data_IF_937064933550
#
_entry.id   IF_937064933550
#
_cell.length_a   1.000
_cell.length_b   1.000
_cell.length_c   1.000
_cell.angle_alpha   90.00
_cell.angle_beta   90.00
_cell.angle_gamma   90.00
#
_symmetry.space_group_name_H-M   'P 1'
#
loop_
_entity.id
_entity.type
_entity.pdbx_description
1 polymer ?
#
# COMPACT_ATOMS: atom_id res chain seq x y z
N UNK A 1 -30.41 46.07 36.81
CA UNK A 1 -29.31 45.65 37.97
C UNK A 1 -28.46 44.82 37.52
N UNK A 2 -27.48 45.51 37.69
CA UNK A 2 -26.39 46.06 38.72
C UNK A 2 -25.78 45.19 39.45
N UNK A 3 -24.77 44.69 39.56
CA UNK A 3 -23.37 45.35 39.29
C UNK A 3 -22.34 44.31 39.80
N UNK A 4 -21.29 44.36 38.88
CA UNK A 4 -19.49 44.94 39.09
C UNK A 4 -18.50 43.54 39.50
N UNK A 5 -17.68 43.77 38.80
CA UNK A 5 -16.27 44.04 38.67
C UNK A 5 -15.82 43.44 40.29
N UNK A 6 -14.44 43.01 39.61
CA UNK A 6 -12.95 43.45 40.38
C UNK A 6 -11.96 42.92 40.26
N UNK A 7 -10.98 43.76 39.49
CA UNK A 7 -9.74 43.55 39.13
C UNK A 7 -8.86 42.93 40.52
N UNK A 8 -8.04 42.95 40.19
CA UNK A 8 -6.67 42.91 41.32
C UNK A 8 -5.54 42.20 40.68
N UNK A 9 -5.00 43.34 40.67
CA UNK A 9 -3.36 43.41 40.03
C UNK A 9 -2.59 42.86 41.48
N UNK A 10 -1.03 42.40 41.21
CA UNK A 10 0.01 42.69 42.23
C UNK A 10 1.28 41.75 41.35
N UNK A 11 2.08 41.84 41.05
CA UNK A 11 3.01 43.08 41.62
C UNK A 11 4.82 42.75 41.55
N UNK A 12 5.61 42.89 40.62
CA UNK A 12 6.81 42.49 40.67
C UNK A 12 7.39 42.76 41.53
N UNK A 13 8.96 41.73 42.14
CA UNK A 13 9.64 41.92 42.76
C UNK A 13 10.88 40.61 42.32
N UNK A 14 12.05 40.57 42.21
CA UNK A 14 12.89 41.80 42.41
C UNK A 14 14.71 40.58 42.73
N UNK A 15 15.43 41.30 41.81
CA UNK A 15 16.72 40.40 41.31
C UNK A 15 17.74 40.71 42.21
N UNK A 16 18.41 40.11 43.44
CA UNK A 16 19.71 40.61 42.73
C UNK A 16 20.74 39.56 41.86
N UNK A 17 21.59 40.00 41.25
CA UNK A 17 22.83 40.10 40.64
C UNK A 17 24.02 39.56 42.42
N UNK A 18 24.73 38.48 41.70
CA UNK A 18 26.32 38.49 42.58
C UNK A 18 27.22 38.29 41.24
N UNK A 19 27.79 39.06 41.25
CA UNK A 19 29.32 38.71 40.45
C UNK A 19 30.34 38.74 41.44
N UNK A 20 31.32 37.38 41.37
CA UNK A 20 32.71 37.28 41.67
C UNK A 20 33.10 36.67 41.11
N UNK A 21 34.02 37.71 40.56
CA UNK A 21 35.32 36.73 39.60
C UNK A 21 36.54 36.42 40.67
N UNK A 22 36.81 35.53 39.61
CA UNK A 22 38.50 35.46 39.96
C UNK A 22 39.17 34.46 38.57
N UNK A 23 40.07 35.65 38.40
CA UNK A 23 41.50 35.17 36.88
C UNK A 23 42.14 34.21 37.63
N UNK A 24 42.36 32.56 37.00
CA UNK A 24 43.06 31.76 36.98
C UNK A 24 44.02 31.41 35.72
N UNK A 25 45.15 32.15 35.81
CA UNK A 25 46.33 31.81 34.48
C UNK A 25 46.45 30.42 34.41
N UNK A 26 46.16 29.55 33.57
CA UNK A 26 46.83 27.89 33.51
C UNK A 26 47.67 27.88 32.28
N UNK A 27 49.06 27.89 31.94
CA UNK A 27 49.65 27.86 30.80
C UNK A 27 49.51 26.73 29.98
N UNK A 28 49.20 27.54 28.65
CA UNK A 28 49.84 26.46 27.45
C UNK A 28 50.63 25.11 27.58
N UNK A 29 50.19 23.98 27.39
CA UNK A 29 50.98 22.82 27.06
C UNK A 29 50.41 22.09 25.96
N UNK A 30 51.39 22.18 24.94
CA UNK A 30 51.19 21.73 23.44
C UNK A 30 50.65 19.87 23.89
N UNK A 31 49.86 19.91 23.43
CA UNK A 31 49.54 18.19 23.26
C UNK A 31 49.00 18.41 21.55
N UNK A 32 49.84 17.52 21.07
CA UNK A 32 49.62 16.97 19.44
C UNK A 32 48.93 15.30 19.86
N UNK A 33 47.56 15.77 20.25
CA UNK A 33 46.69 14.62 19.55
C UNK A 33 46.44 14.31 18.33
N UNK A 34 45.95 13.25 18.14
CA UNK A 34 45.90 12.98 16.52
C UNK A 34 44.51 13.58 16.21
N UNK A 35 44.40 14.45 15.36
CA UNK A 35 43.29 15.34 14.52
C UNK A 35 42.99 13.69 13.49
N UNK A 36 41.48 13.44 13.53
CA UNK A 36 40.59 12.67 12.89
C UNK A 36 39.98 11.37 13.40
N UNK A 37 38.73 12.50 14.07
CA UNK A 37 37.56 11.66 13.93
C UNK A 37 37.34 10.67 12.71
N UNK A 38 37.35 9.71 12.93
CA UNK A 38 36.66 8.98 11.54
C UNK A 38 35.02 9.41 11.25
N UNK A 39 35.21 10.09 10.34
CA UNK A 39 33.92 10.36 9.36
C UNK A 39 32.92 9.11 8.93
N UNK A 40 33.44 8.05 9.76
CA UNK A 40 32.42 6.66 8.82
C UNK A 40 31.90 5.91 9.86
N UNK A 41 30.32 6.35 9.66
CA UNK A 41 29.31 5.63 10.05
C UNK A 41 27.86 6.02 9.74
N UNK A 42 27.90 5.39 8.45
CA UNK A 42 26.85 6.02 7.93
C UNK A 42 27.32 5.03 5.81
N UNK A 43 27.94 3.81 5.78
CA UNK A 43 27.78 3.09 4.96
C UNK A 43 26.12 2.62 4.50
N UNK A 44 25.21 3.53 4.10
CA UNK A 44 24.97 3.09 3.41
C UNK A 44 25.03 2.13 2.33
N UNK A 45 24.70 0.91 2.51
CA UNK A 45 25.24 -0.12 1.20
C UNK A 45 23.80 0.08 0.21
N UNK A 46 24.50 1.19 -0.79
CA UNK A 46 23.25 0.82 -1.80
C UNK A 46 22.87 -0.36 -2.09
N UNK A 47 21.86 -0.86 -2.38
CA UNK A 47 21.81 -2.15 -3.02
C UNK A 47 21.91 -2.17 -4.69
N UNK A 48 22.91 -2.88 -4.71
CA UNK A 48 23.71 -2.77 -6.17
C UNK A 48 22.71 -2.95 -7.48
N UNK A 49 22.91 -2.70 -8.29
CA UNK A 49 22.13 -2.54 -9.75
C UNK A 49 21.22 -1.51 -10.13
N UNK A 50 21.28 -1.15 -11.22
CA UNK A 50 19.85 -0.54 -11.80
C UNK A 50 19.18 -0.99 -11.67
N UNK A 51 17.48 0.25 -11.98
CA UNK A 51 16.55 -0.11 -11.89
C UNK A 51 16.03 0.12 -13.55
N UNK A 52 15.22 -1.28 -14.00
CA UNK A 52 14.67 -1.17 -15.35
C UNK A 52 13.57 -0.37 -15.09
N UNK A 53 13.20 0.70 -16.55
CA UNK A 53 12.65 1.66 -16.41
C UNK A 53 11.44 1.17 -18.05
N UNK A 54 10.06 1.64 -17.62
CA UNK A 54 8.91 1.30 -18.63
C UNK A 54 8.70 2.95 -18.80
N UNK A 55 8.21 3.80 -19.71
CA UNK A 55 7.74 5.25 -19.44
C UNK A 55 6.66 4.83 -20.15
N UNK A 56 5.72 5.94 -19.53
CA UNK A 56 4.33 5.87 -18.98
C UNK A 56 3.92 7.53 -20.00
N UNK A 57 3.33 7.38 -21.02
CA UNK A 57 2.43 8.06 -21.95
C UNK A 57 1.77 9.61 -21.38
N UNK A 58 0.85 8.86 -20.09
CA UNK A 58 0.40 10.22 -19.34
C UNK A 58 0.38 9.52 -18.04
N UNK A 59 0.45 10.43 -17.54
CA UNK A 59 0.51 9.95 -15.78
C UNK A 59 -0.52 11.26 -15.24
N UNK A 60 -1.66 10.93 -14.86
CA UNK A 60 -2.37 12.51 -13.99
C UNK A 60 -1.86 12.17 -12.54
N UNK A 61 -0.99 12.48 -12.19
CA UNK A 61 -0.20 13.00 -10.42
C UNK A 61 -1.54 12.95 -9.67
N UNK A 62 -3.21 13.27 -9.94
CA UNK A 62 -3.89 13.57 -9.15
C UNK A 62 -4.70 11.58 -9.47
N UNK A 63 -3.86 10.93 -10.35
CA UNK A 63 -4.77 10.00 -10.14
C UNK A 63 -3.82 8.67 -9.50
N UNK A 64 -3.75 9.09 -8.17
CA UNK A 64 -3.14 8.56 -6.83
C UNK A 64 -3.32 7.20 -6.51
N UNK A 65 -3.94 6.28 -7.60
CA UNK A 65 -4.58 4.93 -6.58
C UNK A 65 -4.36 3.85 -7.93
N UNK A 66 -3.41 4.62 -9.36
CA UNK A 66 -2.74 2.85 -10.10
C UNK A 66 -1.86 3.06 -9.88
N UNK A 67 -1.67 1.68 -9.75
CA UNK A 67 -0.28 0.65 -9.02
C UNK A 67 0.35 -0.37 -9.99
N UNK A 68 1.41 -0.82 -10.30
CA UNK A 68 1.98 -1.69 -11.11
C UNK A 68 1.91 -2.87 -10.25
N UNK A 69 1.52 -4.07 -10.70
CA UNK A 69 0.81 -5.32 -10.29
C UNK A 69 1.95 -6.38 -10.29
N UNK A 70 2.97 -7.23 -9.60
CA UNK A 70 3.64 -7.99 -9.83
C UNK A 70 3.23 -9.54 -9.35
N UNK A 71 3.98 -10.35 -10.71
CA UNK A 71 3.49 -12.08 -10.34
C UNK A 71 4.55 -12.82 -10.75
N UNK A 72 5.22 -14.04 -10.26
CA UNK A 72 5.94 -14.92 -10.93
C UNK A 72 5.16 -16.00 -10.28
N UNK A 73 4.96 -17.09 -11.87
CA UNK A 73 4.48 -18.31 -11.79
C UNK A 73 5.50 -19.32 -11.59
N UNK A 74 4.70 -20.50 -11.61
CA UNK A 74 5.57 -21.89 -11.11
C UNK A 74 6.83 -22.16 -12.42
N UNK A 75 7.22 -21.19 -13.17
CA UNK A 75 8.11 -21.60 -14.39
C UNK A 75 9.21 -20.45 -13.83
N UNK A 76 9.03 -19.49 -13.05
CA UNK A 76 9.75 -18.48 -12.47
C UNK A 76 9.71 -17.34 -13.34
N UNK A 77 8.43 -17.04 -14.33
CA UNK A 77 8.40 -16.26 -15.32
C UNK A 77 7.71 -14.56 -14.34
N UNK A 78 8.15 -13.84 -14.96
CA UNK A 78 8.23 -13.00 -14.15
C UNK A 78 6.87 -11.95 -14.82
N UNK A 79 5.53 -11.47 -14.54
CA UNK A 79 4.72 -10.73 -14.74
C UNK A 79 4.56 -9.20 -13.93
N UNK A 80 4.74 -7.85 -14.92
CA UNK A 80 4.27 -6.85 -14.60
C UNK A 80 3.32 -6.26 -15.00
N UNK A 81 2.23 -5.62 -14.72
CA UNK A 81 1.05 -5.07 -15.19
C UNK A 81 0.82 -3.38 -15.21
N UNK A 82 0.47 -2.45 -15.68
CA UNK A 82 0.12 -1.47 -14.76
C UNK A 82 -0.88 -1.09 -15.93
N UNK A 83 -1.53 -0.04 -15.64
CA UNK A 83 -2.66 1.13 -16.69
C UNK A 83 -1.85 1.90 -16.82
N UNK A 84 -1.86 2.76 -18.17
CA UNK A 84 -1.35 3.62 -18.66
C UNK A 84 -2.66 4.52 -19.90
N UNK A 85 -2.89 5.62 -19.43
CA UNK A 85 -3.68 6.87 -19.65
C UNK A 85 -3.24 7.42 -21.29
N UNK A 86 -3.92 7.12 -22.36
CA UNK A 86 -3.44 7.72 -23.48
C UNK A 86 -4.49 8.64 -23.79
N UNK A 87 -4.76 10.13 -23.94
CA UNK A 87 -5.38 11.13 -24.18
C UNK A 87 -5.92 11.53 -22.70
N UNK A 88 -6.95 12.36 -23.08
CA UNK A 88 -8.40 12.69 -22.11
C UNK A 88 -9.12 11.29 -21.44
N UNK A 89 -9.29 10.33 -22.02
CA UNK A 89 -9.93 9.43 -21.57
C UNK A 89 -9.68 8.21 -21.60
N UNK A 90 -8.99 7.74 -22.76
CA UNK A 90 -8.69 5.94 -22.97
C UNK A 90 -7.19 5.90 -22.21
N UNK A 91 -7.47 4.50 -21.20
CA UNK A 91 -6.84 3.55 -20.95
C UNK A 91 -6.33 2.73 -21.65
N UNK A 92 -4.81 2.09 -21.40
CA UNK A 92 -4.49 0.60 -21.60
C UNK A 92 -4.30 -0.06 -20.56
N UNK A 93 -4.13 -1.22 -20.45
CA UNK A 93 -3.97 -2.62 -19.72
C UNK A 93 -2.75 -2.74 -20.52
N UNK A 94 -1.42 -2.82 -19.98
CA UNK A 94 -0.25 -2.93 -20.25
C UNK A 94 0.42 -4.09 -19.71
N UNK A 95 1.48 -5.28 -20.30
CA UNK A 95 2.09 -5.84 -19.41
C UNK A 95 3.28 -6.69 -20.12
N UNK A 96 4.33 -6.79 -19.58
CA UNK A 96 5.47 -6.99 -19.70
C UNK A 96 5.77 -8.76 -19.04
N UNK A 97 6.54 -9.45 -19.76
CA UNK A 97 6.67 -10.93 -18.79
C UNK A 97 8.40 -10.79 -19.23
N UNK A 98 9.08 -11.54 -18.51
CA UNK A 98 10.26 -11.99 -17.92
C UNK A 98 10.40 -13.11 -18.03
N UNK A 99 11.21 -13.68 -18.94
CA UNK A 99 11.29 -15.64 -18.86
C UNK A 99 13.07 -15.62 -18.24
N UNK A 100 13.62 -14.94 -17.95
CA UNK A 100 15.40 -14.81 -17.80
C UNK A 100 15.29 -14.07 -16.18
N UNK A 101 14.57 -14.35 -15.18
CA UNK A 101 14.20 -13.55 -14.29
C UNK A 101 14.44 -12.22 -13.92
N UNK A 102 14.15 -11.47 -14.56
CA UNK A 102 14.04 -10.06 -14.57
C UNK A 102 14.88 -9.75 -15.46
N UNK A 103 16.26 -10.24 -15.84
CA UNK A 103 16.98 -9.26 -16.67
C UNK A 103 16.59 -9.00 -18.24
N UNK A 104 15.47 -9.23 -18.68
CA UNK A 104 15.02 -8.62 -19.76
C UNK A 104 13.49 -9.00 -19.73
N UNK A 105 13.11 -8.10 -20.14
CA UNK A 105 11.56 -8.05 -20.31
C UNK A 105 11.35 -8.40 -21.82
N UNK A 106 9.97 -8.68 -22.37
CA UNK A 106 9.50 -8.60 -23.90
C UNK A 106 8.95 -6.85 -23.82
N UNK A 107 8.45 -6.42 -25.46
CA UNK A 107 7.63 -5.11 -25.39
C UNK A 107 6.52 -5.53 -24.79
N UNK A 108 6.03 -4.58 -24.38
CA UNK A 108 4.87 -4.09 -23.60
C UNK A 108 3.79 -4.49 -24.06
N UNK A 109 3.03 -5.19 -23.82
CA UNK A 109 1.70 -5.59 -24.74
C UNK A 109 0.42 -4.92 -23.98
N UNK A 110 -0.19 -4.69 -24.77
CA UNK A 110 -1.21 -3.84 -25.10
C UNK A 110 -2.60 -5.12 -24.68
N UNK A 111 -2.94 -5.47 -23.43
CA UNK A 111 -4.14 -6.60 -23.05
C UNK A 111 -5.26 -6.08 -23.55
N UNK A 112 -5.61 -4.64 -22.78
CA UNK A 112 -7.18 -3.93 -23.13
C UNK A 112 -6.62 -2.37 -23.16
N UNK A 113 -7.60 -2.15 -24.85
CA UNK A 113 -7.66 -0.57 -24.84
C UNK A 113 -9.24 -0.30 -25.02
N UNK A 114 -9.21 0.55 -24.38
CA UNK A 114 -10.93 0.89 -24.31
C UNK A 114 -11.45 2.19 -23.68
N UNK A 115 -12.02 2.74 -24.54
CA UNK A 115 -12.73 4.32 -23.86
C UNK A 115 -13.88 3.47 -22.95
N UNK A 116 -14.09 2.59 -22.42
CA UNK A 116 -15.14 1.73 -20.95
C UNK A 116 -14.73 2.51 -19.45
N UNK A 117 -13.48 3.43 -19.83
CA UNK A 117 -13.13 4.05 -18.44
C UNK A 117 -13.95 5.16 -17.97
N UNK A 118 -14.66 5.89 -18.63
CA UNK A 118 -15.38 6.53 -17.65
C UNK A 118 -17.22 5.85 -17.77
N UNK A 119 -17.49 6.19 -16.41
CA UNK A 119 -18.90 5.93 -15.37
C UNK A 119 -19.48 7.41 -15.49
N UNK A 120 -20.41 7.17 -15.82
CA UNK A 120 -21.73 8.60 -15.85
C UNK A 120 -22.45 8.74 -15.18
N UNK A 121 -22.44 9.32 -14.29
CA UNK A 121 -23.48 9.74 -13.11
C UNK A 121 -24.12 11.23 -12.49
N UNK A 122 -25.57 10.97 -12.25
CA UNK A 122 -25.75 12.40 -12.10
C UNK A 122 -25.85 12.72 -10.84
N UNK A 123 -25.80 13.84 -10.59
CA UNK A 123 -25.38 14.92 -9.56
C UNK A 123 -26.04 16.55 -9.46
N UNK A 124 -27.05 16.27 -8.51
CA UNK A 124 -28.21 17.81 -7.95
C UNK A 124 -28.24 18.16 -9.36
N UNK A 125 -28.96 16.96 -10.46
CA UNK A 125 -29.25 17.49 -11.77
C UNK A 125 -28.92 17.61 -12.87
N UNK A 126 -27.07 17.35 -12.83
CA UNK A 126 -26.15 17.54 -13.90
C UNK A 126 -25.53 16.40 -13.96
N UNK A 127 -25.45 16.03 -15.43
CA UNK A 127 -24.60 15.07 -15.90
C UNK A 127 -22.76 15.28 -15.40
N UNK A 128 -22.25 13.82 -14.32
CA UNK A 128 -21.28 14.12 -14.53
C UNK A 128 -20.44 12.75 -14.77
N UNK A 129 -19.26 13.29 -15.94
CA UNK A 129 -18.51 11.99 -16.22
C UNK A 129 -17.28 11.80 -15.39
N UNK A 130 -16.88 10.94 -15.11
CA UNK A 130 -15.92 10.45 -13.64
C UNK A 130 -15.05 9.74 -14.70
N UNK A 131 -13.81 9.84 -14.58
CA UNK A 131 -12.82 8.68 -14.79
C UNK A 131 -12.78 7.30 -13.87
N UNK A 132 -13.05 6.02 -14.51
CA UNK A 132 -12.74 4.99 -13.93
C UNK A 132 -11.85 4.50 -13.63
N UNK A 133 -10.75 4.09 -11.91
CA UNK A 133 -9.65 3.96 -11.69
C UNK A 133 -9.43 2.05 -12.33
N UNK A 134 -8.26 2.13 -13.27
CA UNK A 134 -7.45 0.98 -13.55
C UNK A 134 -6.98 0.30 -12.91
N UNK A 135 -7.05 -0.53 -11.53
CA UNK A 135 -6.25 -1.16 -10.64
C UNK A 135 -6.34 -2.64 -11.25
N UNK A 136 -5.16 -2.61 -12.31
CA UNK A 136 -4.89 -4.05 -12.32
C UNK A 136 -4.15 -4.80 -11.41
N UNK A 137 -4.52 -6.10 -11.39
CA UNK A 137 -4.23 -7.33 -10.74
C UNK A 137 -3.25 -8.37 -11.77
N UNK A 138 -1.92 -8.76 -11.81
CA UNK A 138 -1.80 -10.06 -12.29
C UNK A 138 -1.55 -11.16 -11.38
N UNK A 139 -2.29 -11.99 -11.48
CA UNK A 139 -2.02 -13.09 -10.70
C UNK A 139 -1.41 -14.26 -11.05
N UNK A 140 -0.66 -15.16 -10.90
CA UNK A 140 0.14 -16.47 -11.27
C UNK A 140 -0.67 -17.25 -10.07
N UNK A 141 -1.26 -18.62 -11.22
CA UNK A 141 -1.65 -19.49 -10.78
C UNK A 141 -0.50 -20.80 -11.39
N UNK A 142 -0.79 -22.11 -11.09
CA UNK A 142 -0.14 -22.55 -11.62
C UNK A 142 0.55 -23.49 -12.71
N UNK A 143 -0.59 -22.97 -13.50
CA UNK A 143 -0.07 -23.12 -15.22
C UNK A 143 -1.14 -22.30 -15.99
N UNK A 144 -1.72 -21.24 -14.97
CA UNK A 144 -2.37 -20.11 -15.55
C UNK A 144 -2.28 -18.44 -15.22
N UNK A 145 -2.05 -17.51 -15.85
CA UNK A 145 -2.25 -16.33 -15.40
C UNK A 145 -3.22 -15.85 -15.76
N UNK A 146 -4.01 -15.23 -14.29
CA UNK A 146 -4.96 -13.81 -14.48
C UNK A 146 -4.37 -12.63 -14.23
N UNK A 147 -5.33 -11.92 -15.20
CA UNK A 147 -5.19 -10.72 -14.93
C UNK A 147 -6.88 -9.90 -14.65
N UNK A 148 -6.68 -9.53 -13.43
CA UNK A 148 -7.87 -8.87 -13.18
C UNK A 148 -7.82 -7.31 -13.36
N UNK A 149 -9.02 -6.67 -13.56
CA UNK A 149 -9.12 -4.67 -13.59
C UNK A 149 -10.95 -4.42 -13.19
N UNK A 150 -10.95 -3.27 -13.12
CA UNK A 150 -12.54 -2.59 -13.23
C UNK A 150 -12.43 -2.03 -14.32
N UNK A 151 -13.67 -2.14 -14.90
CA UNK A 151 -13.92 -1.18 -15.62
C UNK A 151 -15.31 -0.39 -15.51
N UNK A 152 -15.66 0.40 -16.50
CA UNK A 152 -17.35 1.23 -16.69
C UNK A 152 -18.08 -0.14 -16.90
N UNK A 153 -19.29 -0.17 -16.37
CA UNK A 153 -20.67 -0.62 -17.17
C UNK A 153 -20.42 -0.32 -18.55
N UNK A 154 -21.21 -1.26 -19.10
CA UNK A 154 -21.30 -0.82 -20.44
C UNK A 154 -22.72 0.24 -21.14
N UNK A 155 -23.34 0.54 -19.95
CA UNK A 155 -24.38 1.68 -20.11
C UNK A 155 -23.77 3.30 -19.64
N UNK A 156 -22.18 2.64 -18.66
CA UNK A 156 -21.40 4.15 -18.05
C UNK A 156 -22.23 4.12 -16.61
N UNK A 157 -23.44 3.54 -15.92
CA UNK A 157 -24.11 4.01 -15.15
C UNK A 157 -23.39 3.65 -13.86
N UNK A 158 -22.22 2.41 -13.58
CA UNK A 158 -21.78 2.08 -12.79
C UNK A 158 -20.56 1.31 -13.56
N UNK A 159 -19.28 0.46 -12.36
CA UNK A 159 -17.77 0.27 -12.19
C UNK A 159 -18.24 -1.28 -11.90
N UNK A 160 -17.36 -2.27 -12.77
CA UNK A 160 -17.58 -4.08 -12.53
C UNK A 160 -15.83 -4.10 -12.06
N UNK A 161 -15.67 -5.34 -12.06
CA UNK A 161 -14.76 -6.13 -11.56
C UNK A 161 -14.57 -6.89 -12.38
N UNK A 162 -13.77 -7.50 -13.46
CA UNK A 162 -13.08 -8.76 -14.19
C UNK A 162 -12.10 -9.18 -14.49
N UNK A 163 -12.12 -10.06 -14.73
CA UNK A 163 -10.99 -11.38 -14.36
C UNK A 163 -10.60 -12.36 -15.49
N UNK A 164 -10.24 -12.26 -16.48
CA UNK A 164 -9.51 -12.91 -17.26
C UNK A 164 -8.60 -14.07 -17.05
N UNK A 165 -8.43 -15.18 -17.80
CA UNK A 165 -6.69 -15.77 -18.06
C UNK A 165 -6.33 -15.77 -19.20
N UNK A 166 -5.05 -16.72 -18.89
CA UNK A 166 -4.45 -16.82 -19.99
C UNK A 166 -3.18 -18.19 -19.68
N UNK A 167 -3.41 -18.89 -20.73
CA UNK A 167 -2.87 -20.48 -20.56
C UNK A 167 -1.51 -20.41 -20.82
N UNK A 168 -1.29 -20.18 -22.15
CA UNK A 168 -0.19 -19.59 -22.70
C UNK A 168 1.07 -18.26 -22.40
N UNK A 169 0.93 -17.96 -21.00
CA UNK A 169 1.59 -17.29 -20.42
C UNK A 169 1.63 -15.74 -20.52
N UNK A 170 0.36 -15.57 -21.02
CA UNK A 170 -0.23 -13.96 -21.09
C UNK A 170 0.34 -13.41 -22.72
N UNK A 171 0.32 -14.43 -23.28
CA UNK A 171 0.13 -14.35 -25.02
C UNK A 171 -1.25 -14.11 -25.45
N UNK A 172 -2.40 -14.63 -24.96
CA UNK A 172 -3.28 -14.26 -25.39
C UNK A 172 -4.48 -14.26 -24.16
N UNK A 173 -5.62 -13.43 -23.71
CA UNK A 173 -6.68 -13.97 -22.78
C UNK A 173 -7.71 -14.26 -23.44
N UNK A 174 -8.71 -15.50 -22.21
CA UNK A 174 -10.05 -15.71 -22.68
C UNK A 174 -10.76 -14.35 -22.62
N UNK A 175 -11.98 -14.72 -22.65
CA UNK A 175 -13.37 -13.67 -22.37
C UNK A 175 -13.10 -13.17 -20.85
N UNK A 176 -13.36 -12.03 -20.34
CA UNK A 176 -13.24 -11.75 -18.96
C UNK A 176 -14.55 -12.13 -18.32
N UNK A 177 -14.95 -12.64 -17.23
CA UNK A 177 -15.17 -13.06 -16.02
C UNK A 177 -15.73 -11.77 -15.35
N UNK A 178 -17.17 -11.69 -14.76
CA UNK A 178 -17.59 -10.81 -13.75
C UNK A 178 -17.35 -11.27 -12.33
N UNK A 179 -15.75 -10.37 -11.40
CA UNK A 179 -16.62 -11.15 -10.32
C UNK A 179 -17.64 -11.12 -9.03
N UNK A 180 -18.30 -10.27 -9.64
CA UNK A 180 -19.59 -10.13 -8.91
C UNK A 180 -21.07 -10.22 -9.75
N UNK A 181 -21.67 -10.60 -9.51
CA UNK A 181 -23.12 -10.53 -9.82
C UNK A 181 -24.43 -9.38 -9.43
N UNK A 182 -24.06 -8.37 -9.07
CA UNK A 182 -24.76 -7.12 -8.59
C UNK A 182 -25.11 -6.35 -9.49
N UNK A 183 -26.45 -6.08 -10.80
CA UNK A 183 -26.72 -5.14 -11.54
C UNK A 183 -25.90 -4.27 -11.65
N UNK A 184 -26.06 -3.68 -10.51
CA UNK A 184 -25.70 -1.90 -10.22
C UNK A 184 -24.55 -1.96 -9.31
N UNK A 185 -23.51 -2.61 -9.06
CA UNK A 185 -22.21 -2.72 -9.10
C UNK A 185 -21.73 -1.85 -9.00
N UNK A 186 -20.80 -0.92 -7.74
CA UNK A 186 -19.99 -0.09 -8.18
C UNK A 186 -18.34 -0.33 -7.40
N UNK A 187 -17.89 -1.50 -7.67
CA UNK A 187 -16.82 -1.97 -7.48
C UNK A 187 -15.41 -1.16 -7.88
N UNK A 188 -14.98 -0.90 -6.55
CA UNK A 188 -13.63 0.15 -6.37
C UNK A 188 -12.96 -0.28 -5.27
N UNK A 189 -11.68 0.02 -5.36
CA UNK A 189 -10.55 0.05 -4.50
C UNK A 189 -10.33 -2.01 -3.88
N UNK A 190 -10.35 -2.38 -5.19
CA UNK A 190 -10.22 -4.05 -5.27
C UNK A 190 -9.31 -4.45 -4.90
N UNK A 191 -9.25 -5.57 -4.66
CA UNK A 191 -8.31 -6.65 -4.46
C UNK A 191 -8.78 -8.13 -4.67
N UNK A 192 -7.81 -8.85 -5.08
CA UNK A 192 -8.43 -10.01 -5.83
C UNK A 192 -6.56 -11.00 -5.61
N UNK A 193 -6.94 -12.24 -4.69
CA UNK A 193 -5.73 -13.56 -4.65
C UNK A 193 -6.24 -14.87 -5.02
N UNK A 194 -5.19 -15.79 -5.20
CA UNK A 194 -5.44 -17.07 -5.36
C UNK A 194 -5.10 -17.91 -4.32
N UNK A 195 -5.38 -18.55 -4.02
CA UNK A 195 -5.25 -19.91 -3.27
C UNK A 195 -4.28 -21.20 -3.68
N UNK A 196 -3.32 -21.87 -2.86
CA UNK A 196 -2.74 -22.67 -3.48
C UNK A 196 -3.87 -23.72 -3.98
N UNK A 197 -4.35 -24.01 -3.61
CA UNK A 197 -5.79 -24.93 -3.73
C UNK A 197 -6.70 -24.64 -5.37
N UNK A 198 -6.30 -23.27 -5.53
CA UNK A 198 -6.70 -22.75 -6.65
C UNK A 198 -7.96 -22.04 -6.30
N UNK A 199 -8.93 -21.91 -5.09
CA UNK A 199 -9.51 -20.94 -4.62
C UNK A 199 -9.51 -19.13 -4.68
N UNK A 200 -10.26 -18.54 -5.72
CA UNK A 200 -10.36 -17.08 -5.82
C UNK A 200 -11.01 -16.50 -4.79
N UNK A 201 -10.40 -14.90 -4.50
CA UNK A 201 -11.00 -14.54 -3.57
C UNK A 201 -11.38 -13.04 -3.80
N UNK A 202 -12.02 -12.29 -4.33
CA UNK A 202 -12.01 -10.87 -4.51
C UNK A 202 -12.95 -10.08 -3.36
N UNK A 203 -12.42 -8.98 -3.34
CA UNK A 203 -13.21 -8.03 -2.04
C UNK A 203 -12.98 -6.67 -3.03
N UNK A 204 -14.07 -5.71 -2.59
CA UNK A 204 -14.40 -4.28 -3.01
C UNK A 204 -14.52 -3.00 -1.77
N UNK A 205 -14.63 -2.13 -2.08
CA UNK A 205 -15.59 -1.28 -1.91
C UNK A 205 -16.88 -1.26 -2.60
N UNK A 206 -18.24 -0.58 -2.18
CA UNK A 206 -19.26 -0.25 -3.38
C UNK A 206 -20.24 0.21 -2.63
N UNK A 207 -20.72 1.29 -3.29
CA UNK A 207 -21.86 2.43 -2.69
C UNK A 207 -23.16 2.08 -3.69
N UNK A 208 -23.40 0.84 -4.10
CA UNK A 208 -24.50 0.51 -4.66
C UNK A 208 -25.92 0.62 -4.17
N UNK A 209 -25.84 0.91 -2.59
CA UNK A 209 -27.24 1.21 -1.85
C UNK A 209 -27.03 2.28 -0.98
N UNK A 210 -25.92 3.40 -1.93
CA UNK A 210 -25.72 4.94 -1.08
C UNK A 210 -24.65 5.07 -0.17
N UNK A 211 -24.64 4.03 0.34
CA UNK A 211 -23.49 3.69 1.77
C UNK A 211 -22.33 2.68 1.21
N UNK A 212 -21.13 3.18 1.65
CA UNK A 212 -20.32 2.58 1.21
C UNK A 212 -20.18 1.50 2.04
N UNK A 213 -19.81 0.42 1.48
CA UNK A 213 -19.79 -1.46 2.19
C UNK A 213 -18.93 -1.99 1.71
N UNK A 214 -17.96 -2.89 2.27
CA UNK A 214 -17.02 -3.68 1.79
C UNK A 214 -18.17 -5.23 1.42
N UNK A 215 -17.14 -5.96 -0.03
CA UNK A 215 -18.40 -6.76 -0.59
C UNK A 215 -16.80 -8.11 -0.47
N UNK A 216 -17.24 -9.21 -0.86
CA UNK A 216 -16.03 -10.16 -1.21
C UNK A 216 -17.16 -11.02 -2.01
N UNK A 217 -16.52 -11.57 -2.96
CA UNK A 217 -17.31 -12.87 -3.51
C UNK A 217 -15.90 -13.62 -3.94
N UNK A 218 -16.16 -15.07 -3.58
CA UNK A 218 -15.11 -16.12 -3.63
C UNK A 218 -15.17 -17.35 -4.80
N UNK A 219 -14.76 -17.77 -5.62
CA UNK A 219 -14.49 -19.09 -6.65
C UNK A 219 -13.71 -20.31 -6.03
N UNK A 220 -14.82 -21.16 -5.93
CA UNK A 220 -14.08 -22.20 -5.19
C UNK A 220 -12.66 -23.34 -7.08
N UNK A 221 -11.99 -23.81 -6.37
CA UNK A 221 -11.09 -24.38 -8.02
C UNK A 221 -11.26 -24.84 -9.05
N UNK A 222 -12.86 -25.37 -8.50
CA UNK A 222 -13.43 -25.76 -9.83
C UNK A 222 -14.84 -25.41 -10.21
N UNK A 223 -15.02 -23.93 -9.64
CA UNK A 223 -16.12 -23.38 -9.75
C UNK A 223 -15.99 -22.65 -11.07
N UNK A 224 -17.26 -22.66 -12.27
CA UNK A 224 -16.50 -22.01 -13.11
C UNK A 224 -16.90 -20.31 -12.85
N UNK A 225 -17.52 -19.87 -11.99
CA UNK A 225 -17.83 -18.43 -11.78
C UNK A 225 -17.40 -18.40 -10.43
N UNK A 226 -17.25 -17.13 -9.71
CA UNK A 226 -17.45 -16.65 -8.86
C UNK A 226 -19.09 -17.09 -7.79
N UNK A 227 -18.84 -17.04 -6.60
CA UNK A 227 -20.34 -16.75 -6.00
C UNK A 227 -21.35 -15.66 -5.76
N UNK A 228 -22.18 -15.61 -5.36
CA UNK A 228 -22.77 -14.47 -5.08
C UNK A 228 -22.25 -13.88 -4.00
N UNK A 229 -21.85 -12.74 -4.23
CA UNK A 229 -20.84 -11.55 -3.19
C UNK A 229 -21.67 -11.40 -2.25
N UNK A 230 -20.93 -11.61 -1.15
CA UNK A 230 -21.08 -11.51 0.94
C UNK A 230 -20.92 -9.50 0.94
N UNK A 231 -21.65 -9.44 1.96
CA UNK A 231 -21.27 -8.09 2.34
C UNK A 231 -20.47 -8.39 3.53
N UNK A 232 -19.33 -7.84 3.63
CA UNK A 232 -18.52 -7.98 4.62
C UNK A 232 -18.39 -7.08 5.95
N UNK A 233 -18.59 -6.27 5.31
CA UNK A 233 -19.14 -5.13 6.67
C UNK A 233 -20.09 -3.88 5.90
N UNK A 234 -20.64 -3.25 6.91
CA UNK A 234 -21.64 -1.49 6.34
C UNK A 234 -21.34 -0.98 6.96
N UNK A 235 -20.13 -0.69 7.80
CA UNK A 235 -19.68 0.58 8.31
C UNK A 235 -20.43 1.10 9.73
N UNK A 236 -20.10 2.45 9.76
CA UNK A 236 -21.25 3.48 10.47
C UNK A 236 -22.50 3.58 9.94
N UNK A 237 -23.40 3.68 10.84
CA UNK A 237 -24.39 3.77 10.08
C UNK A 237 -24.78 4.78 9.21
N UNK A 238 -24.27 5.97 9.80
CA UNK A 238 -24.07 6.91 8.25
C UNK A 238 -23.46 6.94 7.24
N UNK A 239 -22.30 7.06 7.78
CA UNK A 239 -20.74 6.77 6.64
C UNK A 239 -20.54 5.95 5.72
N UNK A 240 -21.31 4.92 6.39
CA UNK A 240 -20.56 3.17 6.27
C UNK A 240 -18.51 3.00 6.35
N UNK A 241 -18.44 2.07 5.57
CA UNK A 241 -16.66 2.37 5.48
C UNK A 241 -15.91 2.93 4.85
N UNK A 242 -14.83 3.05 5.12
CA UNK A 242 -14.10 4.52 4.60
C UNK A 242 -13.99 3.83 3.18
N UNK A 243 -14.76 4.99 2.42
CA UNK A 243 -14.49 4.90 1.14
C UNK A 243 -13.38 5.04 0.05
N UNK A 244 -12.53 5.15 0.89
CA UNK A 244 -11.38 5.42 -0.30
C UNK A 244 -9.84 4.33 -0.19
N UNK A 245 -9.88 3.75 0.53
CA UNK A 245 -8.81 2.99 0.85
C UNK A 245 -9.21 1.30 0.06
N UNK A 246 -8.39 0.72 -0.55
CA UNK A 246 -8.15 -0.28 -1.36
C UNK A 246 -8.43 -1.76 -0.27
N UNK A 247 -9.56 -2.63 -0.19
CA UNK A 247 -9.47 -3.86 0.32
C UNK A 247 -8.10 -4.69 0.45
N UNK A 248 -7.57 -5.31 1.09
CA UNK A 248 -6.82 -6.50 0.73
C UNK A 248 -7.35 -7.91 1.20
N UNK A 249 -7.25 -8.77 0.35
CA UNK A 249 -7.89 -9.85 0.25
C UNK A 249 -6.63 -11.47 0.08
N UNK A 250 -6.79 -12.51 0.79
CA UNK A 250 -6.22 -13.48 0.90
C UNK A 250 -6.51 -14.90 1.22
N UNK A 251 -6.35 -15.87 0.00
CA UNK A 251 -5.95 -16.92 0.84
C UNK A 251 -5.64 -17.81 1.62
N UNK A 252 -5.77 -18.23 2.75
CA UNK A 252 -4.58 -18.75 3.71
C UNK A 252 -4.35 -20.63 2.62
N UNK A 253 -3.32 -21.37 3.44
CA UNK A 253 -2.75 -23.06 3.12
C UNK A 253 -3.83 -23.63 3.16
N UNK A 254 -4.65 -23.61 4.64
CA UNK A 254 -5.64 -23.86 5.04
C UNK A 254 -7.07 -23.62 4.16
N UNK A 255 -6.90 -23.21 3.38
CA UNK A 255 -8.38 -22.56 2.18
C UNK A 255 -9.24 -21.40 3.18
N UNK A 256 -8.68 -20.77 3.90
CA UNK A 256 -9.10 -20.03 5.00
C UNK A 256 -9.00 -18.61 4.01
N UNK A 257 -9.83 -17.80 3.79
CA UNK A 257 -10.63 -16.59 3.22
C UNK A 257 -10.30 -15.47 4.11
N UNK A 258 -8.69 -14.38 4.06
CA UNK A 258 -9.03 -13.06 4.85
C UNK A 258 -9.57 -11.93 3.70
N UNK A 259 -10.22 -10.84 4.59
CA UNK A 259 -10.48 -9.80 4.02
C UNK A 259 -10.27 -8.87 5.05
N UNK A 260 -9.09 -7.59 5.00
CA UNK A 260 -8.99 -6.39 5.55
C UNK A 260 -9.59 -5.18 4.91
N UNK A 261 -9.84 -4.63 5.56
CA UNK A 261 -10.75 -2.96 4.99
C UNK A 261 -10.51 -2.04 5.90
N UNK A 262 -10.78 -1.06 5.64
CA UNK A 262 -10.51 0.14 6.80
C UNK A 262 -11.60 0.48 6.74
N UNK A 263 -12.61 0.60 8.43
CA UNK A 263 -13.60 0.85 8.54
C UNK A 263 -13.83 2.16 9.09
N UNK A 264 -14.60 2.51 9.49
CA UNK A 264 -15.15 4.24 10.28
C UNK A 264 -16.41 3.54 11.01
N UNK A 265 -15.75 3.61 12.43
CA UNK A 265 -16.80 3.61 13.84
C UNK A 265 -16.07 4.69 15.10
N UNK A 266 -17.50 5.53 15.15
CA UNK A 266 -17.37 6.47 15.96
C UNK A 266 -15.76 7.67 15.75
N UNK A 267 -16.12 8.18 13.85
CA UNK A 267 -14.74 8.59 13.48
C UNK A 267 -13.66 8.46 13.28
N UNK A 268 -13.17 6.82 14.27
CA UNK A 268 -12.03 6.11 13.95
C UNK A 268 -12.19 5.41 12.92
N UNK A 269 -10.48 5.78 12.19
CA UNK A 269 -10.54 4.75 10.95
C UNK A 269 -9.62 4.14 11.02
N UNK A 270 -9.70 3.06 11.44
CA UNK A 270 -9.01 1.41 11.91
C UNK A 270 -9.31 0.54 10.61
N UNK A 271 -8.59 -0.35 10.56
CA UNK A 271 -8.34 -1.65 10.11
C UNK A 271 -8.79 -3.04 10.49
N UNK A 272 -9.82 -3.61 9.92
CA UNK A 272 -10.72 -4.72 10.57
C UNK A 272 -10.26 -6.19 9.56
N UNK A 273 -10.57 -7.01 10.18
CA UNK A 273 -10.72 -8.27 8.95
C UNK A 273 -11.92 -9.24 9.34
N UNK A 274 -12.13 -9.53 8.57
CA UNK A 274 -13.16 -11.03 8.53
C UNK A 274 -12.44 -12.06 8.20
N UNK A 275 -12.66 -12.90 8.29
CA UNK A 275 -12.74 -14.45 7.90
C UNK A 275 -13.55 -15.14 7.42
N UNK A 276 -13.50 -15.86 6.57
CA UNK A 276 -14.41 -17.35 6.01
C UNK A 276 -13.05 -18.66 5.83
N UNK A 277 -13.83 -19.29 7.19
CA UNK A 277 -12.73 -20.11 7.24
C UNK A 277 -13.38 -21.37 5.93
N UNK A 278 -12.57 -22.69 6.06
CA UNK A 278 -12.53 -23.52 4.47
C UNK A 278 -13.90 -24.09 4.79
N UNK A 279 -14.83 -24.52 3.69
CA UNK A 279 -15.99 -25.25 4.04
C UNK A 279 -17.18 -23.92 4.78
N UNK A 280 -16.48 -22.92 5.50
CA UNK A 280 -17.95 -21.92 5.80
C UNK A 280 -18.64 -21.33 4.80
N UNK A 281 -20.16 -21.49 5.26
CA UNK A 281 -21.27 -20.61 4.47
C UNK A 281 -20.85 -19.09 3.93
N UNK A 282 -20.57 -18.38 5.32
CA UNK A 282 -20.11 -17.09 5.31
C UNK A 282 -18.97 -16.31 5.95
N UNK A 283 -18.96 -14.97 5.74
CA UNK A 283 -17.81 -14.44 6.76
C UNK A 283 -18.13 -14.72 8.36
N UNK A 284 -17.06 -14.24 9.21
CA UNK A 284 -17.29 -14.67 10.09
C UNK A 284 -17.38 -12.75 10.80
N UNK A 285 -17.90 -11.82 11.45
CA UNK A 285 -18.22 -10.46 12.29
C UNK A 285 -16.55 -10.23 12.14
N UNK A 286 -16.74 -8.77 11.37
CA UNK A 286 -15.15 -8.68 11.36
C UNK A 286 -14.68 -7.83 12.53
N UNK A 287 -13.28 -8.22 13.22
CA UNK A 287 -12.56 -7.56 14.61
C UNK A 287 -11.85 -6.56 14.41
N UNK A 288 -11.25 -6.00 15.05
CA UNK A 288 -10.58 -4.81 14.94
C UNK A 288 -8.85 -5.08 14.82
N UNK A 289 -8.24 -4.97 14.00
CA UNK A 289 -7.04 -5.20 13.94
C UNK A 289 -6.16 -4.72 15.87
N UNK A 290 -6.61 -3.25 15.73
CA UNK A 290 -5.87 -2.63 16.74
C UNK A 290 -7.23 -1.82 17.99
N UNK A 291 -7.00 -1.78 18.93
CA UNK A 291 -8.09 -1.08 19.07
C UNK A 291 -8.26 0.28 19.07
N UNK A 292 -9.39 1.15 18.73
CA UNK A 292 -9.38 2.29 18.11
C UNK A 292 -8.41 3.35 18.27
N UNK A 293 -7.53 3.80 17.18
CA UNK A 293 -6.60 4.71 17.65
C UNK A 293 -6.91 6.14 16.56
N UNK A 294 -7.09 5.85 15.06
CA UNK A 294 -7.23 7.20 14.54
C UNK A 294 -8.26 7.81 14.52
N UNK A 295 -8.47 8.98 15.07
CA UNK A 295 -9.93 9.78 14.90
C UNK A 295 -9.13 10.52 13.32
N UNK A 296 -10.05 10.25 12.26
CA UNK A 296 -9.62 11.27 11.25
C UNK A 296 -11.12 11.52 10.42
N UNK A 297 -11.00 13.18 10.14
CA UNK A 297 -12.26 13.23 8.68
C UNK A 297 -11.63 13.61 7.67
N UNK A 298 -10.99 12.48 7.06
CA UNK A 298 -10.70 12.54 5.69
C UNK A 298 -10.14 11.07 4.77
N UNK A 299 -9.58 11.36 3.84
CA UNK A 299 -9.74 10.01 2.86
C UNK A 299 -7.95 9.38 3.04
N UNK A 300 -7.60 8.51 3.89
CA UNK A 300 -6.18 8.41 3.86
C UNK A 300 -5.29 7.90 2.21
N UNK A 301 -6.70 6.97 1.62
CA UNK A 301 -5.77 6.47 0.25
C UNK A 301 -4.73 5.55 0.19
N UNK A 302 -4.67 4.62 1.74
CA UNK A 302 -3.71 3.79 1.82
C UNK A 302 -4.88 3.07 2.34
N UNK A 303 -4.62 1.44 1.34
CA UNK A 303 -4.93 0.27 1.81
C UNK A 303 -4.10 -1.16 2.77
N UNK A 304 -4.35 -1.72 3.35
CA UNK A 304 -3.16 -2.95 3.97
C UNK A 304 -3.02 -4.33 2.93
N UNK A 305 -1.82 -4.52 3.54
CA UNK A 305 -1.52 -6.06 2.98
C UNK A 305 -1.21 -6.73 3.69
N UNK A 306 -1.34 -8.53 3.46
CA UNK A 306 -1.33 -9.53 4.20
C UNK A 306 -0.71 -10.02 3.77
N UNK A 307 0.34 -11.44 4.65
CA UNK A 307 0.62 -12.68 4.57
C UNK A 307 0.41 -13.84 5.46
N UNK A 308 0.23 -14.47 4.85
CA UNK A 308 0.06 -15.72 6.53
C UNK A 308 1.82 -16.88 6.41
N UNK A 309 2.13 -16.59 7.47
CA UNK A 309 3.76 -17.19 7.27
C UNK A 309 3.10 -18.40 8.35
N UNK A 310 2.88 -19.69 8.03
CA UNK A 310 2.82 -20.64 8.88
C UNK A 310 0.97 -20.31 9.33
N UNK A 311 0.85 -20.23 10.45
CA UNK A 311 0.07 -19.83 11.00
C UNK A 311 0.26 -18.47 11.90
N UNK A 312 0.88 -17.47 11.44
CA UNK A 312 1.12 -16.33 11.66
C UNK A 312 0.55 -15.69 10.68
N UNK A 313 -0.77 -14.67 10.95
CA UNK A 313 -1.06 -13.31 10.05
C UNK A 313 -0.42 -12.41 10.03
N UNK A 314 0.41 -11.75 9.17
CA UNK A 314 0.86 -10.78 8.83
C UNK A 314 0.42 -9.65 7.97
N UNK A 315 -0.25 -8.64 9.07
CA UNK A 315 -1.01 -7.60 7.88
C UNK A 315 0.03 -5.64 8.06
N UNK A 316 0.49 -5.23 7.15
CA UNK A 316 0.68 -3.70 7.22
C UNK A 316 -0.17 -2.55 6.96
N UNK A 317 -0.45 -1.17 7.60
CA UNK A 317 -1.42 -0.61 6.83
C UNK A 317 -0.77 0.98 7.21
N UNK A 318 -0.54 2.03 7.04
CA UNK A 318 -0.61 3.27 7.08
C UNK A 318 -2.23 3.90 7.94
N UNK A 319 -1.08 4.89 8.87
CA UNK A 319 -2.13 5.59 9.66
C UNK A 319 -1.16 6.80 10.17
N UNK A 320 -2.05 7.86 10.69
CA UNK A 320 -1.30 8.64 11.44
C UNK A 320 -1.82 9.07 13.09
N UNK A 321 -1.60 7.95 13.92
CA UNK A 321 -2.45 8.32 15.09
C UNK A 321 -1.07 9.15 15.98
N UNK A 322 0.03 9.18 15.48
CA UNK A 322 1.42 9.77 16.04
C UNK A 322 1.61 11.16 15.80
N UNK A 323 0.45 11.70 14.68
CA UNK A 323 0.55 13.04 14.46
C UNK A 323 1.55 13.21 13.06
N UNK A 324 1.88 11.57 12.46
CA UNK A 324 2.60 11.73 11.03
C UNK A 324 2.51 10.43 10.41
N UNK A 325 2.10 10.36 9.14
CA UNK A 325 1.74 9.57 8.38
C UNK A 325 2.62 8.05 8.83
N UNK A 326 2.17 7.43 8.99
CA UNK A 326 3.67 5.76 9.68
C UNK A 326 2.92 4.47 8.62
N UNK A 327 3.63 3.63 8.51
CA UNK A 327 3.35 2.40 8.27
C UNK A 327 3.66 1.62 9.42
N UNK A 328 2.53 1.06 9.59
CA UNK A 328 2.32 -0.19 11.21
C UNK A 328 2.58 -1.43 10.47
N UNK A 329 2.85 -2.20 11.16
CA UNK A 329 3.08 -3.32 11.09
C UNK A 329 2.32 -4.10 12.20
N UNK A 330 1.42 -5.32 11.87
CA UNK A 330 1.00 -5.84 13.24
C UNK A 330 0.92 -7.77 12.56
N UNK A 331 0.91 -8.22 14.04
CA UNK A 331 1.07 -9.94 13.56
C UNK A 331 0.21 -10.86 14.65
N UNK A 332 -0.39 -12.01 14.26
CA UNK A 332 -1.30 -12.72 15.27
C UNK A 332 -1.43 -14.12 14.62
N UNK A 333 -1.47 -14.79 15.40
CA UNK A 333 -1.50 -16.17 15.37
C UNK A 333 -3.06 -16.40 14.35
N UNK A 334 -3.33 -17.24 13.28
CA UNK A 334 -4.51 -16.80 12.68
C UNK A 334 -6.25 -17.75 13.80
N UNK A 335 -5.45 -18.39 14.54
CA UNK A 335 -6.84 -19.11 15.33
C UNK A 335 -6.83 -18.15 16.25
N UNK A 336 -6.19 -17.38 16.99
CA UNK A 336 -6.84 -16.19 17.97
C UNK A 336 -6.89 -15.02 17.66
N UNK A 337 -6.40 -14.37 16.28
CA UNK A 337 -6.46 -13.11 16.01
C UNK A 337 -6.34 -12.08 17.22
N UNK A 338 -5.79 -12.59 17.70
CA UNK A 338 -5.15 -11.27 18.79
C UNK A 338 -3.68 -11.02 18.60
N UNK A 339 -4.22 -9.45 18.07
CA UNK A 339 -2.45 -8.84 17.14
C UNK A 339 -1.68 -8.36 18.23
N UNK A 340 -0.63 -8.12 17.85
CA UNK A 340 0.58 -6.90 18.10
C UNK A 340 1.32 -6.51 17.49
N UNK A 341 1.33 -5.27 17.32
CA UNK A 341 0.98 -4.12 16.64
C UNK A 341 2.73 -3.44 17.15
N UNK A 342 3.46 -2.95 15.71
CA UNK A 342 4.84 -2.38 15.94
C UNK A 342 4.65 -1.20 15.03
N UNK A 343 5.58 0.18 14.76
CA UNK A 343 5.82 0.91 13.60
C UNK A 343 6.94 -0.10 12.89
N UNK A 344 6.79 -0.05 11.52
CA UNK A 344 7.39 -0.85 10.26
C UNK A 344 8.75 -0.60 10.71
N UNK A 345 9.14 1.03 10.97
CA UNK A 345 10.41 1.87 10.41
C UNK A 345 10.36 3.32 11.26
N UNK A 346 10.49 2.67 12.43
CA UNK A 346 10.18 4.02 13.74
C UNK A 346 11.14 5.02 13.56
N UNK A 347 12.13 4.41 13.44
CA UNK A 347 13.37 5.74 13.34
C UNK A 347 13.10 6.66 11.81
N UNK A 348 12.52 6.63 11.01
CA UNK A 348 11.95 7.50 9.99
C UNK A 348 11.94 8.88 10.41
N UNK A 349 12.23 9.69 9.75
CA UNK A 349 11.95 11.08 9.91
C UNK A 349 10.58 11.52 8.93
N UNK A 350 10.42 10.87 7.60
CA UNK A 350 9.57 11.28 6.81
C UNK A 350 8.04 10.50 6.98
N UNK A 351 7.09 10.83 6.59
CA UNK A 351 6.08 10.13 5.99
C UNK A 351 6.04 9.05 5.21
N UNK A 352 5.64 8.27 5.77
CA UNK A 352 5.35 6.44 5.16
C UNK A 352 4.07 6.46 4.52
N UNK A 353 4.01 5.47 3.77
CA UNK A 353 2.42 4.78 2.75
C UNK A 353 2.82 3.77 1.77
N UNK A 354 1.59 3.28 1.40
CA UNK A 354 1.61 2.04 0.62
C UNK A 354 2.41 1.27 1.05
N UNK A 355 2.60 0.39 2.25
CA UNK A 355 3.16 -0.54 2.40
C UNK A 355 2.69 -2.19 1.70
N UNK A 356 3.70 -3.08 1.38
CA UNK A 356 3.39 -4.28 1.18
C UNK A 356 4.09 -5.31 1.35
N UNK A 357 3.57 -6.02 1.66
CA UNK A 357 4.10 -7.98 2.52
C UNK A 357 4.19 -8.29 1.03
N UNK A 358 5.75 -9.50 1.38
CA UNK A 358 5.61 -10.82 0.51
C UNK A 358 6.46 -11.85 1.18
N UNK A 359 6.09 -13.00 1.26
CA UNK A 359 6.55 -14.08 1.91
C UNK A 359 7.34 -14.65 0.68
N UNK A 360 8.56 -15.03 1.42
CA UNK A 360 9.55 -16.12 0.67
C UNK A 360 8.98 -17.78 1.23
N UNK A 361 9.92 -18.27 0.44
CA UNK A 361 9.76 -19.61 0.81
C UNK A 361 10.40 -20.54 1.94
N UNK A 362 11.23 -19.26 2.73
CA UNK A 362 11.99 -19.55 3.68
C UNK A 362 10.97 -19.36 4.71
N UNK A 363 9.62 -18.88 4.58
CA UNK A 363 8.76 -18.47 5.90
C UNK A 363 9.05 -16.86 6.13
N UNK A 364 10.03 -16.14 5.44
CA UNK A 364 10.34 -15.07 6.10
C UNK A 364 9.68 -14.35 5.94
N UNK A 365 9.19 -12.62 6.36
CA UNK A 365 8.39 -11.38 5.96
C UNK A 365 9.25 -10.17 5.20
N UNK A 366 8.81 -9.72 4.34
CA UNK A 366 9.33 -8.41 3.56
C UNK A 366 8.27 -7.70 3.35
N UNK A 367 8.88 -6.05 3.85
CA UNK A 367 8.10 -5.10 3.26
C UNK A 367 8.14 -4.69 2.35
N UNK A 368 8.14 -3.81 1.58
CA UNK A 368 8.20 -2.77 1.07
C UNK A 368 7.33 -1.34 1.09
N UNK A 369 7.87 -0.33 1.02
CA UNK A 369 6.82 1.08 1.45
C UNK A 369 7.48 2.08 0.78
N UNK A 370 6.72 3.08 0.73
CA UNK A 370 7.11 4.59 0.43
C UNK A 370 7.78 5.60 1.39
N UNK A 371 8.75 6.07 0.88
CA UNK A 371 8.81 7.14 2.42
C UNK A 371 9.98 8.14 2.09
N UNK A 372 8.91 9.50 2.75
CA UNK A 372 10.20 10.67 2.21
C UNK A 372 10.72 11.12 3.04
N UNK A 373 11.64 12.00 2.61
CA UNK A 373 12.79 12.77 4.10
C UNK A 373 12.62 13.52 5.08
N UNK A 374 11.64 13.87 4.38
CA UNK A 374 10.74 14.99 5.69
C UNK A 374 9.71 14.35 5.68
N UNK A 375 8.99 14.60 7.51
CA UNK A 375 7.70 14.96 8.21
C UNK A 375 6.97 16.06 7.01
N UNK A 376 5.80 14.98 5.96
CA UNK A 376 4.87 16.21 5.44
C UNK A 376 3.99 16.53 6.74
N UNK A 377 3.79 17.90 6.94
CA UNK A 377 2.92 18.05 8.23
C UNK A 377 1.45 18.14 7.85
N UNK A 378 0.84 17.20 8.16
CA UNK A 378 -0.74 16.93 8.26
C UNK A 378 -1.66 18.52 8.62
N UNK A 379 -1.00 19.47 7.79
CA UNK A 379 -2.09 21.01 7.46
C UNK A 379 -3.41 20.21 8.65
N UNK A 380 -3.06 21.55 9.49
CA UNK A 380 -4.51 21.76 9.79
C UNK A 380 -5.66 21.22 9.37
N UNK A 381 -6.85 20.67 10.36
CA UNK A 381 -7.78 20.07 9.54
C UNK A 381 -9.01 20.69 9.18
N UNK A 382 -8.54 22.05 9.02
CA UNK A 382 -9.51 23.17 8.87
C UNK A 382 -9.46 23.84 7.29
N UNK A 383 -8.17 23.04 6.42
CA UNK A 383 -8.32 23.35 4.84
C UNK A 383 -9.24 22.51 4.13
N UNK A 384 -10.12 23.04 3.43
CA UNK A 384 -11.36 22.54 2.59
C UNK A 384 -10.22 21.13 2.01
N UNK A 385 -10.88 20.21 1.76
CA UNK A 385 -10.45 18.83 1.12
C UNK A 385 -10.40 19.04 -0.23
N UNK A 386 -9.21 19.70 -0.95
CA UNK A 386 -9.59 19.53 -2.44
C UNK A 386 -9.17 17.65 -2.26
N UNK A 387 -10.05 16.99 -2.90
CA UNK A 387 -9.98 15.50 -3.31
C UNK A 387 -8.55 16.01 -4.24
N UNK A 388 -8.01 14.96 -3.82
CA UNK A 388 -6.54 14.67 -4.52
C UNK A 388 -5.22 15.03 -4.95
N UNK A 389 -5.43 16.06 -4.19
CA UNK A 389 -3.69 16.32 -3.93
C UNK A 389 -2.92 15.82 -2.36
N UNK A 390 -2.28 14.76 -2.63
CA UNK A 390 -1.05 14.61 -2.44
C UNK A 390 0.02 15.90 -2.61
N UNK A 391 0.40 16.97 -1.49
CA UNK A 391 1.27 17.76 -1.85
C UNK A 391 2.69 17.36 -2.75
N UNK A 392 2.60 17.37 -3.78
CA UNK A 392 3.96 17.14 -4.07
C UNK A 392 4.82 18.58 -4.41
N UNK A 393 4.24 19.63 -3.98
CA UNK A 393 5.07 20.91 -3.58
C UNK A 393 6.12 20.93 -3.40
N UNK A 394 6.03 20.48 -2.33
CA UNK A 394 7.47 20.48 -0.92
C UNK A 394 8.67 19.90 -1.09
N UNK A 395 9.00 20.08 -2.78
CA UNK A 395 10.58 20.00 -3.12
C UNK A 395 11.12 18.60 -2.36
N UNK A 396 10.81 17.62 -1.82
CA UNK A 396 11.11 16.65 -0.88
C UNK A 396 10.67 15.17 -1.44
N UNK A 397 11.30 14.56 -2.45
CA UNK A 397 11.64 13.40 -2.85
C UNK A 397 10.77 12.08 -1.77
N UNK A 398 10.59 10.98 -2.65
CA UNK A 398 10.45 10.07 -2.01
C UNK A 398 11.09 8.33 -2.47
N UNK A 399 11.48 8.17 -1.77
CA UNK A 399 12.11 6.79 -1.87
C UNK A 399 11.06 5.01 -1.53
N UNK A 400 11.46 4.15 -2.13
CA UNK A 400 11.07 3.30 -1.99
C UNK A 400 12.01 2.46 -0.76
N UNK A 401 11.69 1.98 0.39
CA UNK A 401 12.17 0.85 0.86
C UNK A 401 11.63 -0.22 1.54
N UNK A 402 12.98 -0.86 1.84
CA UNK A 402 12.52 -2.39 1.83
C UNK A 402 13.16 -2.75 3.31
N UNK A 403 12.50 -3.89 4.18
CA UNK A 403 13.00 -4.52 5.00
C UNK A 403 12.52 -5.97 5.33
N UNK A 404 13.06 -6.80 6.26
CA UNK A 404 12.63 -8.10 6.44
C UNK A 404 12.05 -8.24 7.63
N UNK A 405 11.47 -8.84 8.42
CA UNK A 405 10.51 -9.09 9.48
C UNK A 405 11.97 -9.71 10.31
N UNK A 406 12.34 -9.50 11.73
CA UNK A 406 13.27 -10.38 12.43
C UNK A 406 12.44 -11.30 13.42
N UNK A 407 12.36 -12.33 13.47
CA UNK A 407 10.91 -13.39 13.93
C UNK A 407 11.38 -13.12 15.49
N UNK A 408 12.80 -13.06 15.73
CA UNK A 408 12.98 -12.66 16.97
C UNK A 408 13.01 -11.71 17.83
N UNK A 409 12.91 -10.82 17.18
CA UNK A 409 12.74 -9.16 17.59
C UNK A 409 11.50 -9.05 17.63
N UNK A 410 10.25 -9.88 16.60
CA UNK A 410 9.05 -9.36 16.51
C UNK A 410 9.01 -7.90 15.80
N UNK A 411 10.00 -7.69 15.26
CA UNK A 411 9.71 -6.13 14.13
C UNK A 411 10.41 -6.20 13.09
N UNK A 412 10.64 -5.30 12.41
CA UNK A 412 10.72 -5.45 11.16
C UNK A 412 12.74 -4.64 11.48
N UNK A 413 13.61 -5.82 10.87
CA UNK A 413 14.63 -4.73 10.68
C UNK A 413 15.29 -3.71 10.05
N UNK A 414 16.36 -3.68 10.04
CA UNK A 414 16.77 -2.09 9.20
C UNK A 414 16.70 -2.02 7.97
N UNK A 415 15.87 -0.92 7.84
CA UNK A 415 15.27 -0.25 6.45
C UNK A 415 16.44 -0.30 5.11
N UNK A 416 16.35 -0.80 4.48
CA UNK A 416 17.22 -0.21 3.18
C UNK A 416 16.60 0.85 2.20
N UNK A 417 16.74 1.76 1.24
CA UNK A 417 16.33 2.03 -0.14
C UNK A 417 16.83 1.15 -0.85
N UNK A 418 15.60 1.51 -1.39
CA UNK A 418 15.76 0.20 -2.92
C UNK A 418 16.69 0.75 -4.44
N UNK A 419 16.21 2.17 -4.60
CA UNK A 419 17.36 2.65 -5.23
C UNK A 419 16.76 4.54 -5.18
N UNK A 420 18.25 4.70 -4.28
CA UNK A 420 18.41 5.73 -3.93
C UNK A 420 18.50 7.63 -5.18
N UNK A 421 17.70 8.01 -4.80
CA UNK A 421 17.65 9.13 -5.90
C UNK A 421 17.14 10.75 -4.97
N UNK A 422 17.52 11.47 -5.45
CA UNK A 422 17.28 12.75 -5.26
C UNK A 422 16.56 13.32 -6.37
N UNK A 423 15.17 14.15 -5.85
CA UNK A 423 14.29 15.02 -6.28
C UNK A 423 13.65 14.40 -7.07
N UNK A 424 13.38 12.71 -6.53
CA UNK A 424 12.33 12.64 -7.51
C UNK A 424 10.94 11.24 -6.59
N UNK A 425 10.37 11.26 -6.89
CA UNK A 425 8.61 10.63 -6.55
C UNK A 425 8.42 9.53 -7.21
N UNK A 426 9.31 8.22 -6.09
CA UNK A 426 8.59 7.19 -6.23
C UNK A 426 7.79 6.56 -5.64
N UNK A 427 6.57 5.93 -5.88
CA UNK A 427 5.48 5.56 -5.22
C UNK A 427 4.79 4.57 -5.39
N UNK A 428 4.01 3.62 -4.75
CA UNK A 428 3.05 2.72 -4.95
C UNK A 428 3.89 1.54 -5.30
N UNK A 429 4.64 0.84 -4.33
CA UNK A 429 5.26 -0.25 -4.42
C UNK A 429 4.63 -1.68 -4.97
N UNK A 430 4.79 -2.26 -5.49
CA UNK A 430 4.87 -3.76 -5.29
C UNK A 430 5.45 -4.92 -5.27
N UNK A 431 5.62 -5.92 -4.59
CA UNK A 431 6.31 -6.87 -4.31
C UNK A 431 5.66 -7.82 -4.82
N UNK A 432 7.19 -9.25 -5.43
CA UNK A 432 7.04 -10.71 -5.68
C UNK A 432 8.14 -10.64 -5.32
N UNK A 433 8.88 -12.27 -4.81
CA UNK A 433 9.71 -13.33 -4.90
C UNK A 433 9.58 -13.96 -6.45
N UNK A 434 11.00 -13.88 -6.37
CA UNK A 434 11.48 -14.73 -8.02
C UNK A 434 11.74 -15.91 -7.19
N UNK A 435 11.95 -16.70 -8.47
CA UNK A 435 12.30 -18.38 -8.24
C UNK A 435 13.75 -18.77 -7.61
N UNK A 436 14.47 -17.56 -7.44
CA UNK A 436 15.47 -17.73 -6.46
C UNK A 436 15.82 -17.26 -5.14
N UNK A 437 14.67 -16.92 -4.83
CA UNK A 437 14.52 -16.03 -3.54
C UNK A 437 14.97 -14.71 -3.66
N UNK A 438 14.81 -14.05 -4.99
CA UNK A 438 15.45 -12.94 -4.87
C UNK A 438 13.56 -11.54 -4.97
N UNK A 439 14.13 -10.51 -4.02
CA UNK A 439 12.88 -9.48 -3.99
C UNK A 439 12.49 -8.96 -5.74
N UNK A 440 11.39 -8.68 -5.95
CA UNK A 440 11.16 -8.07 -7.02
C UNK A 440 10.70 -7.34 -6.58
N UNK A 441 10.30 -5.49 -6.81
CA UNK A 441 10.02 -4.54 -6.84
C UNK A 441 9.65 -4.00 -7.74
N UNK A 442 8.70 -3.60 -7.72
CA UNK A 442 8.51 -1.99 -8.80
C UNK A 442 8.01 -1.33 -8.22
N UNK A 443 7.47 0.03 -8.81
CA UNK A 443 7.07 1.31 -8.49
C UNK A 443 6.74 2.11 -9.91
N UNK A 444 5.50 3.04 -8.93
CA UNK A 444 5.78 4.70 -10.26
C UNK A 444 6.60 5.45 -9.80
N UNK A 445 7.45 6.09 -10.48
CA UNK A 445 8.95 6.88 -11.09
C UNK A 445 8.23 8.34 -11.35
N UNK A 446 7.71 9.23 -10.76
CA UNK A 446 8.01 10.92 -11.63
C UNK A 446 9.43 11.21 -11.29
N UNK A 447 10.10 12.31 -12.35
CA UNK A 447 10.96 12.96 -12.32
C UNK A 447 11.33 14.16 -13.39
N UNK A 448 12.05 14.76 -13.64
CA UNK A 448 11.85 15.72 -14.48
C UNK A 448 12.15 14.97 -16.03
N UNK A 449 12.68 14.17 -15.92
CA UNK A 449 12.84 13.06 -17.66
C UNK A 449 11.46 12.74 -17.80
N UNK A 450 10.35 12.37 -16.99
CA UNK A 450 8.63 11.84 -16.98
C UNK A 450 8.45 11.14 -16.38
N UNK A 451 7.78 10.26 -16.09
CA UNK A 451 6.71 9.52 -15.75
C UNK A 451 7.23 7.80 -16.19
N UNK A 452 7.53 7.02 -15.36
CA UNK A 452 7.35 5.59 -15.84
C UNK A 452 7.29 4.58 -14.53
N UNK A 453 7.27 3.25 -14.68
CA UNK A 453 6.73 2.46 -13.85
C UNK A 453 8.69 1.87 -14.03
N UNK A 454 8.86 1.50 -12.60
CA UNK A 454 10.11 1.50 -12.43
C UNK A 454 10.36 -0.23 -11.75
N UNK A 455 11.43 -1.32 -12.09
CA UNK A 455 11.56 -2.81 -11.50
C UNK A 455 13.08 -2.89 -11.13
N UNK A 456 13.29 -3.70 -9.72
CA UNK A 456 14.32 -3.64 -9.68
C UNK A 456 14.10 -5.59 -8.66
N UNK A 457 15.41 -6.16 -9.32
CA UNK A 457 15.55 -7.57 -8.39
C UNK A 457 16.51 -7.22 -7.09
N UNK A 458 16.40 -7.58 -5.97
CA UNK A 458 17.29 -6.88 -5.11
C UNK A 458 17.54 -8.34 -4.28
N UNK A 459 18.56 -8.94 -3.87
CA UNK A 459 18.99 -9.80 -3.65
C UNK A 459 18.29 -9.84 -2.13
N UNK A 460 17.95 -10.88 -1.43
CA UNK A 460 17.27 -11.10 -0.61
C UNK A 460 18.51 -11.20 0.87
N UNK A 461 19.84 -11.88 0.27
CA UNK A 461 20.74 -11.25 1.26
C UNK A 461 21.59 -10.32 1.17
N UNK A 462 21.10 -9.46 0.69
CA UNK A 462 21.61 -8.08 1.15
C UNK A 462 20.82 -7.66 2.17
N UNK A 463 19.33 -7.62 2.11
CA UNK A 463 18.82 -7.18 3.15
C UNK A 463 18.93 -7.92 4.35
N UNK A 464 19.01 -8.73 4.70
CA UNK A 464 19.44 -9.56 5.97
C UNK A 464 20.62 -9.25 6.42
N UNK A 465 20.56 -8.57 7.54
CA UNK A 465 22.35 -8.39 8.16
C UNK A 465 22.17 -9.84 9.42
N UNK A 466 22.47 -10.56 9.08
CA UNK A 466 23.02 -11.81 10.24
C UNK A 466 24.03 -10.76 11.13
N UNK A 467 23.16 -10.29 11.98
CA UNK A 467 24.58 -9.90 13.28
C UNK A 467 25.38 -11.20 13.41
N UNK A 468 26.89 -11.11 13.35
CA UNK A 468 27.64 -11.93 14.06
C UNK A 468 27.05 -12.43 15.45
N UNK A 469 27.35 -13.12 15.60
CA UNK A 469 26.71 -14.18 17.25
C UNK A 469 27.88 -13.84 17.87
N UNK A 470 27.56 -13.49 19.02
CA UNK A 470 28.26 -13.09 19.72
C UNK A 470 29.62 -13.82 19.91
#
# INVERSE_FOLDING_TARGET
MMSNVSWMKMLFLGVPVFLGGSLGLYLATDFDGPTSLPSSCCNQSELKGGSKSFPLEHYDVKDTQERPSLAVDGKGRIYLAWASQTGDSDKKLLLVRSDNQGESFNAAKEVIKSGIFKAVSQMKGKTISRDVRMTPHVIAGKDEIFLAWTEALPDLTGVRMVVSSSKDGGESFGNPTLVHHGKNARAAFTSISLGQDGTMVSSWLDNRDKKQKTFASVKGPSAPEFALEETIAVGDPEKGVCPCCPTSSMVGHDGTVYVAFRNIQDGYRDFYISRRKAGASSFEAPIPVIAPTWKFDGCPHDGASMVLAGDTLHITWMDARTGSQRCYHAFANCNEMKFTATELHPMAQGSQGNAKLVLDAQGDVHAVWEESKEAALIGDAGAEHKHGAQDFSAGVGRNIMVATFEKDGKKFGTAKTVDEKSGVFQTRPAIAIAQDGDLLIAWNELSEAGKAIKFKKVKCSTIVVKEPKP
#
